data_IF_755080962058
#
_entry.id   IF_755080962058
#
_cell.length_a   1.000
_cell.length_b   1.000
_cell.length_c   1.000
_cell.angle_alpha   90.00
_cell.angle_beta   90.00
_cell.angle_gamma   90.00
#
_symmetry.space_group_name_H-M   'P 1'
#
loop_
_entity.id
_entity.type
_entity.pdbx_description
1 polymer ?
#
# COMPACT_ATOMS: atom_id res chain seq x y z
N UNK A 1 -12.01 12.19 -3.69
CA UNK A 1 -11.52 11.35 -3.15
C UNK A 1 -11.39 11.21 -1.91
N UNK A 2 -12.06 11.99 -0.92
CA UNK A 2 -12.33 12.52 0.24
C UNK A 2 -12.96 10.93 0.92
N UNK A 3 -13.68 10.45 0.41
CA UNK A 3 -14.47 9.36 1.25
C UNK A 3 -13.43 7.78 1.25
N UNK A 4 -12.76 7.83 -0.21
CA UNK A 4 -12.11 6.87 0.15
C UNK A 4 -10.49 7.19 0.79
N UNK A 5 -9.83 8.18 1.17
CA UNK A 5 -9.30 8.55 1.93
C UNK A 5 -9.71 8.12 3.97
N UNK A 6 -11.26 8.35 3.93
CA UNK A 6 -11.88 8.56 5.22
C UNK A 6 -12.32 6.76 5.21
N UNK A 7 -12.25 6.29 4.33
CA UNK A 7 -12.33 4.23 4.55
C UNK A 7 -10.95 4.06 4.24
N UNK A 8 -9.84 4.75 4.07
CA UNK A 8 -8.73 4.11 4.20
C UNK A 8 -7.68 4.63 5.72
N UNK A 9 -8.66 5.45 6.40
CA UNK A 9 -8.04 5.84 7.47
C UNK A 9 -8.29 4.45 8.78
N UNK A 10 -10.50 4.46 8.52
CA UNK A 10 -10.54 3.58 8.97
C UNK A 10 -10.71 2.04 8.74
N UNK A 11 -10.28 1.66 7.68
CA UNK A 11 -9.62 -0.03 7.35
C UNK A 11 -8.22 -0.12 9.06
N UNK A 12 -8.24 -1.10 9.39
CA UNK A 12 -7.62 -2.01 10.51
C UNK A 12 -6.20 -1.77 9.78
N UNK A 13 -5.03 -1.61 10.35
CA UNK A 13 -4.02 -1.71 9.56
C UNK A 13 -3.17 -2.94 9.29
N UNK A 14 -3.68 -4.02 10.10
CA UNK A 14 -3.88 -5.82 10.25
C UNK A 14 -4.64 -6.35 8.91
N UNK A 15 -5.15 -5.65 8.59
CA UNK A 15 -6.30 -5.86 7.35
C UNK A 15 -5.80 -5.17 6.07
N UNK A 16 -4.97 -4.72 5.89
CA UNK A 16 -4.49 -3.43 4.90
C UNK A 16 -4.18 -4.30 3.78
N UNK A 17 -3.66 -4.37 2.23
CA UNK A 17 -2.72 -4.42 1.26
C UNK A 17 -2.44 -2.82 0.31
N UNK A 18 -1.40 -2.86 0.14
CA UNK A 18 -1.18 -1.97 -0.47
C UNK A 18 -0.70 -2.21 -2.06
N UNK A 19 -1.01 -1.63 -3.35
CA UNK A 19 -0.54 -2.15 -4.77
C UNK A 19 -0.72 -0.72 -5.43
N UNK A 20 -0.50 -1.41 -6.89
CA UNK A 20 0.13 0.24 -7.69
C UNK A 20 -1.19 -0.30 -8.65
N UNK A 21 -1.55 -1.38 -9.12
CA UNK A 21 -2.49 -1.70 -10.32
C UNK A 21 -2.01 -1.47 -11.73
N UNK A 22 -0.07 -1.38 -12.01
CA UNK A 22 0.13 -1.36 -12.80
C UNK A 22 -0.10 -2.56 -14.05
N UNK A 23 -0.08 -2.33 -15.51
CA UNK A 23 0.01 -0.13 -15.82
C UNK A 23 -0.72 0.78 -15.10
N UNK A 24 -1.68 0.68 -14.88
CA UNK A 24 -3.08 1.06 -14.57
C UNK A 24 -2.49 2.78 -13.35
N UNK A 25 -3.44 3.53 -13.40
CA UNK A 25 -3.53 4.53 -12.02
C UNK A 25 -1.95 4.81 -11.51
N UNK A 26 -1.37 5.76 -12.16
CA UNK A 26 0.40 6.00 -11.84
C UNK A 26 -0.09 6.89 -10.79
N UNK A 27 0.43 7.02 -9.12
CA UNK A 27 0.87 7.74 -8.41
C UNK A 27 0.72 8.68 -8.80
N UNK A 28 0.45 9.88 -7.72
CA UNK A 28 1.19 11.36 -7.81
C UNK A 28 2.63 11.08 -7.53
N UNK A 29 3.83 11.60 -8.32
CA UNK A 29 3.81 12.72 -9.32
C UNK A 29 3.83 12.01 -10.28
N UNK A 30 3.56 11.11 -10.68
CA UNK A 30 3.66 10.21 -12.15
C UNK A 30 2.36 10.22 -13.18
N UNK A 31 1.36 10.47 -12.18
CA UNK A 31 0.29 10.59 -12.74
C UNK A 31 -0.04 11.13 -14.37
N UNK A 32 -0.61 10.24 -15.24
CA UNK A 32 -0.89 9.97 -16.47
C UNK A 32 0.71 9.54 -17.28
N UNK A 33 1.34 8.53 -16.89
CA UNK A 33 2.44 7.85 -16.89
C UNK A 33 1.67 6.85 -17.18
N UNK A 34 2.33 5.64 -17.85
CA UNK A 34 2.26 3.95 -17.72
C UNK A 34 2.67 3.86 -15.99
N UNK A 35 1.64 3.18 -14.90
CA UNK A 35 2.38 2.71 -13.78
C UNK A 35 3.16 1.77 -13.76
N UNK A 36 4.10 1.76 -12.53
CA UNK A 36 5.55 0.32 -12.68
C UNK A 36 5.18 0.41 -11.40
N UNK A 37 5.28 -1.45 -10.98
CA UNK A 37 5.18 -1.88 -9.25
C UNK A 37 6.26 -0.92 -9.14
N UNK A 38 7.39 -0.57 -8.64
CA UNK A 38 8.37 0.50 -8.22
C UNK A 38 8.00 1.14 -7.13
N UNK A 39 6.43 1.81 -7.68
CA UNK A 39 5.96 3.27 -7.49
C UNK A 39 4.77 2.74 -6.42
N UNK A 40 4.85 1.67 -6.22
CA UNK A 40 4.04 1.05 -4.71
C UNK A 40 4.34 2.34 -3.64
N UNK A 41 5.70 2.38 -3.27
CA UNK A 41 6.91 3.16 -2.52
C UNK A 41 5.57 4.72 -2.39
N UNK A 42 5.46 5.09 -3.20
CA UNK A 42 4.62 6.14 -3.13
C UNK A 42 3.43 6.03 -2.89
N UNK A 43 2.70 4.83 -2.73
CA UNK A 43 1.37 4.61 -2.39
C UNK A 43 1.60 4.94 -0.81
N UNK A 44 2.48 3.35 -0.79
CA UNK A 44 2.82 3.33 0.92
C UNK A 44 3.18 4.67 1.50
N UNK A 45 3.88 5.63 1.30
CA UNK A 45 4.09 7.37 1.61
C UNK A 45 2.94 7.56 2.14
N UNK A 46 1.82 7.72 0.99
CA UNK A 46 0.96 8.35 1.02
C UNK A 46 -0.12 7.76 2.54
N UNK A 47 -0.68 6.20 2.32
CA UNK A 47 -1.32 5.63 3.22
C UNK A 47 -0.31 5.79 4.56
N UNK A 48 0.95 6.02 5.25
CA UNK A 48 1.47 6.29 6.24
C UNK A 48 0.92 7.22 6.79
N UNK A 49 1.17 7.99 5.92
CA UNK A 49 0.90 9.31 6.36
C UNK A 49 -1.07 9.94 6.42
N UNK A 50 -1.94 8.90 5.97
CA UNK A 50 -3.38 8.83 6.42
C UNK A 50 -3.27 8.06 7.66
N UNK A 51 -2.62 7.31 7.82
CA UNK A 51 -2.83 6.26 9.26
C UNK A 51 -2.38 6.68 10.37
N UNK A 52 -1.12 7.84 10.09
CA UNK A 52 -0.48 8.62 11.02
C UNK A 52 0.36 7.20 11.54
N UNK A 53 1.45 6.37 10.92
CA UNK A 53 1.91 5.43 11.23
C UNK A 53 3.42 6.06 9.97
N UNK A 54 4.29 5.33 10.53
CA UNK A 54 5.51 5.24 9.94
C UNK A 54 5.83 4.57 8.43
N UNK A 55 6.80 4.86 7.18
CA UNK A 55 6.43 4.35 6.39
C UNK A 55 7.20 2.89 6.65
N UNK A 56 8.09 2.44 7.36
CA UNK A 56 8.55 1.44 7.98
C UNK A 56 7.17 0.37 8.37
N UNK A 57 6.99 0.44 9.45
CA UNK A 57 5.97 0.29 10.35
C UNK A 57 4.64 -0.35 9.06
N UNK A 58 4.19 0.78 8.08
CA UNK A 58 2.99 0.24 7.12
C UNK A 58 3.67 -0.56 6.38
N UNK A 59 4.95 -0.57 5.72
CA UNK A 59 5.71 -1.91 5.05
C UNK A 59 5.69 -3.13 5.74
N UNK A 60 6.31 -3.08 7.39
CA UNK A 60 6.21 -4.10 7.92
C UNK A 60 4.89 -4.96 8.07
N UNK A 61 3.98 -4.03 8.16
CA UNK A 61 2.51 -4.84 8.65
C UNK A 61 2.00 -5.13 7.09
N UNK A 62 1.90 -4.57 6.23
CA UNK A 62 1.27 -5.13 4.83
C UNK A 62 1.64 -5.86 3.92
N UNK A 63 3.28 -6.12 4.79
CA UNK A 63 3.89 -7.59 3.98
C UNK A 63 3.70 -8.71 4.81
N UNK A 64 3.54 -8.40 6.02
CA UNK A 64 3.22 -9.35 7.08
C UNK A 64 1.75 -10.41 6.67
N UNK A 65 0.58 -8.89 6.53
CA UNK A 65 -0.75 -9.13 6.17
C UNK A 65 -0.73 -9.95 4.73
N UNK A 66 0.24 -9.46 3.36
CA UNK A 66 0.21 -10.53 2.46
C UNK A 66 0.93 -12.19 2.64
N UNK A 67 1.34 -12.36 3.37
CA UNK A 67 2.42 -13.01 3.52
C UNK A 67 0.81 -14.54 4.42
N UNK A 68 -0.06 -13.46 5.17
CA UNK A 68 -0.99 -14.43 5.81
C UNK A 68 -2.43 -14.65 4.64
N UNK A 69 -2.52 -13.45 4.09
CA UNK A 69 -3.68 -13.58 2.69
C UNK A 69 -3.66 -14.82 2.20
N UNK A 70 -2.25 -14.96 1.49
CA UNK A 70 -1.69 -15.54 0.10
C UNK A 70 -1.39 -17.02 0.64
N UNK A 71 -1.14 -17.10 2.18
CA UNK A 71 -0.88 -18.15 2.75
C UNK A 71 0.90 -18.68 2.01
N UNK A 72 1.58 -17.49 2.34
CA UNK A 72 3.30 -17.99 1.88
C UNK A 72 3.77 -17.72 2.77
N UNK A 73 4.67 -18.95 2.50
CA UNK A 73 6.24 -18.46 3.90
C UNK A 73 7.22 -17.24 3.27
N UNK A 74 6.86 -16.85 3.96
CA UNK A 74 8.08 -15.45 4.27
C UNK A 74 9.54 -15.92 4.39
N UNK A 75 10.28 -17.04 4.73
CA UNK A 75 11.41 -17.20 5.06
C UNK A 75 12.02 -18.27 3.69
N UNK A 76 10.75 -18.13 2.63
CA UNK A 76 11.20 -18.94 1.36
C UNK A 76 11.65 -18.01 0.96
N UNK A 77 11.48 -16.48 0.77
CA UNK A 77 11.89 -15.55 0.04
C UNK A 77 12.74 -14.72 0.66
#
# INVERSE_FOLDING_TARGET
>A
AKDLQETCRQVPLDRMLIETDSPYLAPIPYRGKTNEPAWVSKVGEYVANLKGVSVEELANQTSSNFFQCFQLNREIL
#
